data_IF_671426409858
#
_entry.id   IF_671426409858
#
_cell.length_a   1.000
_cell.length_b   1.000
_cell.length_c   1.000
_cell.angle_alpha   90.00
_cell.angle_beta   90.00
_cell.angle_gamma   90.00
#
_symmetry.space_group_name_H-M   'P 1'
#
loop_
_entity.id
_entity.type
_entity.pdbx_description
1 polymer ?
#
# COMPACT_ATOMS: atom_id res chain seq x y z
N UNK A 1 -8.98 10.76 22.65
CA UNK A 1 -9.06 9.43 21.97
C UNK A 1 -7.65 9.62 21.52
N UNK A 2 -6.87 8.28 21.61
CA UNK A 2 -5.45 8.22 21.40
C UNK A 2 -5.65 7.25 20.21
N UNK A 3 -4.77 7.81 18.90
CA UNK A 3 -5.19 7.32 17.59
C UNK A 3 -3.76 6.59 17.40
N UNK A 4 -3.62 5.75 17.87
CA UNK A 4 -2.32 4.96 18.18
C UNK A 4 -1.81 3.85 16.55
N UNK A 5 -2.92 2.98 16.32
CA UNK A 5 -2.82 2.29 15.35
C UNK A 5 -2.87 3.29 13.73
N UNK A 6 -3.39 4.24 13.55
CA UNK A 6 -3.72 5.17 12.06
C UNK A 6 -2.22 5.85 12.00
N UNK A 7 -2.11 6.24 13.82
CA UNK A 7 -0.21 7.31 13.38
C UNK A 7 0.48 6.13 13.47
N UNK A 8 0.75 4.57 13.89
CA UNK A 8 1.84 4.11 13.69
C UNK A 8 1.63 3.13 12.20
N UNK A 9 0.45 3.09 11.57
CA UNK A 9 1.03 2.54 10.08
C UNK A 9 1.18 3.67 9.29
N UNK A 10 0.56 5.25 9.47
CA UNK A 10 0.44 6.23 8.75
C UNK A 10 2.15 6.64 8.43
N UNK A 11 2.61 6.16 9.63
CA UNK A 11 4.60 6.46 9.90
C UNK A 11 4.79 5.43 9.11
N UNK A 12 4.49 4.69 9.37
CA UNK A 12 5.29 3.07 8.63
C UNK A 12 5.39 3.43 7.42
N UNK A 13 3.89 3.64 6.55
CA UNK A 13 4.00 3.67 5.11
C UNK A 13 4.39 4.72 4.23
N UNK A 14 4.54 5.49 5.13
CA UNK A 14 5.17 7.38 4.56
C UNK A 14 6.41 6.99 4.55
N UNK A 15 7.17 6.07 5.57
CA UNK A 15 8.80 5.59 5.05
C UNK A 15 8.91 5.20 4.01
N UNK A 16 7.80 3.70 3.94
CA UNK A 16 7.96 2.74 3.14
C UNK A 16 7.74 3.66 1.20
N UNK A 17 7.10 4.37 1.36
CA UNK A 17 6.51 5.70 0.44
C UNK A 17 7.60 6.31 -0.13
N UNK A 18 8.20 6.83 0.78
CA UNK A 18 9.56 8.04 0.21
C UNK A 18 10.66 6.66 -0.06
N UNK A 19 11.16 5.54 0.03
CA UNK A 19 11.78 4.97 -0.18
C UNK A 19 11.31 4.10 -1.83
N UNK A 20 9.93 4.06 -1.71
CA UNK A 20 9.96 3.48 -3.07
C UNK A 20 9.91 4.81 -4.38
N UNK A 21 9.19 6.11 -3.63
CA UNK A 21 9.70 7.05 -4.64
C UNK A 21 11.02 7.64 -4.75
N UNK A 22 12.10 7.14 -3.89
CA UNK A 22 13.42 7.12 -4.28
C UNK A 22 14.33 6.54 -5.65
N UNK A 23 13.38 5.17 -5.07
CA UNK A 23 14.15 4.12 -6.26
C UNK A 23 13.11 4.61 -7.58
N UNK A 24 12.35 5.21 -7.83
CA UNK A 24 12.30 5.38 -9.13
C UNK A 24 12.81 6.92 -9.80
N UNK A 25 12.91 7.68 -8.66
CA UNK A 25 13.69 8.73 -9.21
C UNK A 25 15.10 8.46 -9.63
N UNK A 26 16.16 7.49 -8.68
CA UNK A 26 17.01 7.02 -8.75
C UNK A 26 17.04 6.31 -10.16
N UNK A 27 16.67 5.82 -10.35
CA UNK A 27 16.27 5.22 -12.21
C UNK A 27 16.05 5.90 -13.02
N UNK A 28 15.52 7.23 -12.89
CA UNK A 28 15.14 7.86 -13.91
C UNK A 28 16.45 8.68 -14.40
N UNK A 29 17.43 9.43 -13.29
CA UNK A 29 18.44 9.72 -13.22
C UNK A 29 19.38 9.08 -13.89
N UNK A 30 19.70 7.75 -13.22
CA UNK A 30 20.80 6.64 -14.31
C UNK A 30 20.13 6.59 -15.73
N UNK A 31 18.70 6.58 -16.08
CA UNK A 31 18.52 6.36 -17.64
C UNK A 31 18.34 8.10 -18.39
N UNK A 32 18.25 8.63 -17.44
CA UNK A 32 18.19 10.30 -17.86
C UNK A 32 16.34 9.98 -18.60
N UNK A 33 16.08 9.76 -17.88
CA UNK A 33 14.15 9.22 -17.83
C UNK A 33 13.60 10.19 -17.52
N UNK A 34 13.03 11.32 -17.98
CA UNK A 34 12.23 12.26 -17.51
C UNK A 34 10.48 12.10 -17.05
N UNK A 35 10.11 10.88 -18.11
CA UNK A 35 8.48 10.85 -18.54
C UNK A 35 8.44 9.62 -19.12
N UNK A 36 7.52 8.62 -18.98
CA UNK A 36 7.64 7.71 -19.09
C UNK A 36 8.63 6.13 -18.37
N UNK A 37 8.64 4.81 -19.14
CA UNK A 37 10.07 4.16 -18.89
C UNK A 37 10.89 4.02 -19.55
N UNK A 38 10.98 4.98 -20.62
CA UNK A 38 11.96 4.73 -21.55
C UNK A 38 12.65 3.74 -22.35
N UNK A 39 11.69 2.56 -21.99
CA UNK A 39 12.06 1.06 -22.49
C UNK A 39 12.61 0.10 -21.46
N UNK A 40 13.39 0.63 -20.35
CA UNK A 40 13.86 0.11 -19.19
C UNK A 40 12.73 -0.38 -18.45
N UNK A 41 12.96 -1.38 -18.70
CA UNK A 41 12.24 -3.00 -17.55
C UNK A 41 12.02 -2.03 -16.07
N UNK A 42 13.29 -2.23 -15.31
CA UNK A 42 13.87 -1.76 -14.20
C UNK A 42 12.75 -0.56 -13.09
N UNK A 43 13.03 0.56 -14.28
CA UNK A 43 12.34 1.38 -13.88
C UNK A 43 11.06 1.18 -14.17
N UNK A 44 10.29 0.64 -15.23
CA UNK A 44 8.61 0.25 -15.31
C UNK A 44 8.15 -0.53 -14.16
N UNK A 45 8.84 -1.23 -13.53
CA UNK A 45 8.50 -2.04 -12.42
C UNK A 45 8.48 -1.61 -11.22
N UNK A 46 9.74 -0.30 -10.98
CA UNK A 46 9.62 0.58 -10.04
C UNK A 46 8.60 1.49 -9.84
N UNK A 47 8.14 1.91 -11.26
CA UNK A 47 7.14 2.87 -11.64
C UNK A 47 5.43 2.24 -10.98
N UNK A 48 5.45 1.00 -11.42
CA UNK A 48 4.28 0.33 -11.04
C UNK A 48 4.41 -0.04 -9.86
N UNK A 49 5.02 -0.59 -8.92
CA UNK A 49 5.58 -0.36 -7.57
C UNK A 49 4.86 0.62 -6.57
N UNK A 50 5.75 1.76 -7.11
CA UNK A 50 5.27 2.55 -6.42
C UNK A 50 3.57 3.40 -6.73
N UNK A 51 3.25 3.28 -8.20
CA UNK A 51 2.23 3.48 -8.48
C UNK A 51 1.20 2.68 -7.59
N UNK A 52 1.05 1.76 -7.48
CA UNK A 52 0.27 1.00 -6.92
C UNK A 52 0.40 0.98 -5.51
N UNK A 53 0.96 1.13 -5.02
CA UNK A 53 1.47 1.86 -3.42
C UNK A 53 0.44 2.85 -3.23
N UNK A 54 0.81 4.09 -4.21
CA UNK A 54 -0.31 5.44 -3.87
C UNK A 54 -1.50 5.13 -4.66
N UNK A 55 -2.21 4.44 -5.30
CA UNK A 55 -3.64 3.99 -5.60
C UNK A 55 -4.25 3.39 -4.49
N UNK A 56 -3.51 2.39 -3.59
CA UNK A 56 -4.07 1.80 -2.77
C UNK A 56 -4.07 1.63 -1.16
N UNK A 57 -2.65 2.43 -0.92
CA UNK A 57 -2.54 2.65 0.77
C UNK A 57 -3.15 3.96 0.80
N UNK A 58 -3.06 5.14 0.55
CA UNK A 58 -3.92 6.53 0.91
C UNK A 58 -5.28 6.25 1.57
N UNK A 59 -5.86 5.36 0.48
CA UNK A 59 -7.31 5.37 0.77
C UNK A 59 -7.39 4.18 1.74
N UNK A 60 -6.33 3.12 2.12
CA UNK A 60 -6.75 2.26 3.16
C UNK A 60 -6.22 2.62 4.60
N UNK A 61 -5.55 3.87 4.49
CA UNK A 61 -5.36 4.43 5.67
C UNK A 61 -6.46 5.31 6.16
N UNK A 62 -7.20 6.26 5.21
CA UNK A 62 -8.14 6.67 5.18
C UNK A 62 -9.30 6.43 6.50
N UNK A 63 -9.57 5.18 5.86
CA UNK A 63 -10.31 3.89 6.33
C UNK A 63 -10.33 3.56 7.55
N UNK A 64 -8.97 3.29 8.03
CA UNK A 64 -8.54 2.72 9.00
C UNK A 64 -8.44 3.91 10.09
N UNK A 65 -8.13 5.39 9.60
CA UNK A 65 -8.26 6.30 10.34
C UNK A 65 -9.93 6.73 10.98
N UNK A 66 -10.58 6.80 9.58
CA UNK A 66 -12.30 6.62 10.23
C UNK A 66 -12.65 5.26 11.31
N UNK A 67 -11.94 3.93 11.12
CA UNK A 67 -12.40 3.16 11.91
C UNK A 67 -11.50 3.26 13.00
N UNK A 68 -10.88 4.06 12.94
CA UNK A 68 -10.44 4.50 14.83
C UNK A 68 -11.42 5.54 15.45
N UNK A 69 -11.43 6.61 14.75
CA UNK A 69 -12.02 7.54 14.93
C UNK A 69 -13.68 7.31 15.76
N UNK A 70 -14.13 6.20 15.01
CA UNK A 70 -15.66 5.41 15.31
C UNK A 70 -15.66 4.34 16.41
N UNK A 71 -14.64 4.31 17.10
CA UNK A 71 -14.32 3.29 18.34
C UNK A 71 -13.63 2.05 17.77
N UNK A 72 -13.33 1.64 16.69
CA UNK A 72 -12.62 0.31 16.26
C UNK A 72 -11.68 -0.52 16.95
N UNK A 73 -12.13 -1.57 17.63
CA UNK A 73 -11.44 -2.37 18.29
C UNK A 73 -9.76 -2.39 18.01
N UNK A 74 -8.64 -1.88 18.29
CA UNK A 74 -7.40 -1.87 18.56
C UNK A 74 -6.62 -3.31 17.95
N UNK A 75 -7.13 -4.84 18.08
CA UNK A 75 -6.52 -5.55 17.90
C UNK A 75 -6.86 -5.79 15.71
N UNK A 76 -8.42 -5.08 15.83
CA UNK A 76 -8.92 -5.50 14.18
C UNK A 76 -7.78 -4.32 13.37
N UNK A 77 -7.75 -3.04 14.14
CA UNK A 77 -7.03 -1.90 13.25
C UNK A 77 -5.54 -2.77 13.31
N UNK A 78 -5.06 -3.32 14.32
CA UNK A 78 -3.85 -3.87 14.22
C UNK A 78 -3.52 -5.26 13.25
N UNK A 79 -4.70 -6.33 13.76
CA UNK A 79 -4.49 -7.10 12.26
C UNK A 79 -4.80 -6.40 11.05
N UNK A 80 -5.46 -5.88 10.22
CA UNK A 80 -5.51 -5.58 9.33
C UNK A 80 -4.48 -4.63 8.91
N UNK A 81 -3.87 -3.94 9.82
CA UNK A 81 -2.69 -3.06 8.95
C UNK A 81 -1.51 -3.84 9.06
N UNK A 82 -1.63 -4.89 9.74
CA UNK A 82 -0.27 -5.72 9.70
C UNK A 82 -0.53 -6.48 7.94
N UNK A 83 -1.75 -6.88 8.11
CA UNK A 83 -2.29 -7.32 6.44
C UNK A 83 -1.71 -6.97 5.49
N UNK A 84 -2.16 -5.79 5.81
CA UNK A 84 -1.84 -4.55 4.47
C UNK A 84 -0.55 -4.16 4.77
N UNK A 85 0.35 -4.50 5.06
CA UNK A 85 1.56 -4.20 5.17
C UNK A 85 2.36 -5.77 4.20
N UNK A 86 1.99 -6.19 4.84
CA UNK A 86 2.52 -8.02 4.18
C UNK A 86 1.53 -7.86 2.88
N UNK A 87 0.66 -7.33 2.63
CA UNK A 87 0.22 -7.25 1.29
C UNK A 87 1.07 -6.44 0.36
N UNK A 88 1.26 -5.22 0.79
CA UNK A 88 2.42 -4.16 -0.01
C UNK A 88 3.87 -5.34 -0.11
N UNK A 89 4.48 -5.63 0.76
CA UNK A 89 5.75 -6.84 0.35
C UNK A 89 5.59 -7.27 -0.35
N UNK A 90 4.19 -8.28 -0.17
CA UNK A 90 4.09 -9.56 -1.55
C UNK A 90 4.10 -9.02 -3.02
N UNK A 91 3.33 -7.37 -2.68
CA UNK A 91 3.33 -6.99 -4.18
C UNK A 91 4.71 -6.61 -4.81
N UNK A 92 5.65 -5.99 -3.98
CA UNK A 92 7.08 -5.23 -4.30
C UNK A 92 7.73 -6.33 -5.04
N UNK A 93 7.86 -7.70 -3.96
CA UNK A 93 8.79 -9.36 -4.32
C UNK A 93 7.68 -9.45 -5.62
N UNK A 94 6.65 -9.56 -5.74
CA UNK A 94 6.19 -10.59 -6.73
C UNK A 94 6.69 -9.75 -8.27
N UNK A 95 6.38 -8.17 -8.12
CA UNK A 95 6.72 -7.25 -9.18
C UNK A 95 8.09 -7.53 -9.59
N UNK A 96 8.88 -7.46 -8.41
CA UNK A 96 10.39 -7.60 -9.13
C UNK A 96 11.41 -8.87 -9.40
N UNK A 97 10.09 -9.91 -8.74
CA UNK A 97 10.43 -11.52 -9.53
C UNK A 97 10.09 -11.72 -10.52
N UNK A 98 8.76 -11.32 -11.05
CA UNK A 98 7.97 -11.97 -12.44
C UNK A 98 8.01 -10.57 -13.53
N UNK A 99 7.79 -10.44 -14.61
CA UNK A 99 6.77 -9.62 -15.59
C UNK A 99 5.53 -10.51 -15.33
N UNK A 100 4.71 -11.45 -15.21
CA UNK A 100 3.62 -12.29 -15.95
C UNK A 100 2.88 -12.20 -14.53
N UNK A 101 1.75 -12.78 -14.52
CA UNK A 101 0.60 -13.38 -13.34
C UNK A 101 1.88 -13.92 -11.93
N UNK A 102 1.45 -13.63 -10.97
CA UNK A 102 2.16 -14.19 -9.64
C UNK A 102 1.57 -14.50 -8.66
N UNK A 103 1.64 -15.96 -8.16
CA UNK A 103 0.72 -15.89 -7.06
C UNK A 103 0.95 -14.54 -5.61
N UNK A 104 1.83 -13.74 -5.67
CA UNK A 104 2.43 -13.23 -4.91
C UNK A 104 1.74 -12.01 -5.19
N UNK A 105 1.68 -11.85 -6.40
CA UNK A 105 0.77 -10.83 -6.89
C UNK A 105 -0.82 -10.37 -6.40
N UNK A 106 -0.97 -11.82 -6.94
CA UNK A 106 -2.46 -12.22 -6.53
C UNK A 106 -3.05 -12.07 -5.65
N UNK A 107 -2.41 -12.70 -3.97
CA UNK A 107 -2.29 -12.61 -3.16
C UNK A 107 -2.72 -11.09 -2.33
N UNK A 108 -1.55 -10.51 -2.48
CA UNK A 108 -1.25 -8.98 -2.49
C UNK A 108 -2.47 -8.42 -2.86
N UNK A 109 -3.36 -8.39 -3.73
CA UNK A 109 -4.37 -7.95 -4.57
C UNK A 109 -5.42 -8.44 -3.32
N UNK A 110 -5.59 -9.79 -3.03
CA UNK A 110 -7.16 -10.38 -2.06
C UNK A 110 -7.04 -9.63 -1.09
N UNK A 111 -5.47 -9.50 -0.61
CA UNK A 111 -5.50 -9.03 0.55
C UNK A 111 -5.40 -7.41 1.59
N UNK A 112 -5.46 -6.85 0.08
CA UNK A 112 -5.42 -5.58 0.00
C UNK A 112 -7.01 -4.98 0.09
N UNK A 113 -7.63 -5.80 -0.85
CA UNK A 113 -9.56 -5.89 -1.03
C UNK A 113 -10.10 -6.17 0.11
N UNK A 114 -9.60 -7.14 0.90
CA UNK A 114 -9.80 -7.41 2.02
C UNK A 114 -10.17 -6.64 3.29
N UNK A 115 -8.46 -5.96 2.72
CA UNK A 115 -8.74 -4.78 4.06
C UNK A 115 -9.79 -3.55 4.07
N UNK A 116 -9.40 -3.02 2.62
CA UNK A 116 -10.58 -1.82 2.10
C UNK A 116 -11.48 -2.36 2.81
N UNK A 117 -12.17 -3.40 2.03
CA UNK A 117 -13.49 -4.23 2.36
C UNK A 117 -14.02 -4.39 3.67
N UNK A 118 -13.06 -4.83 4.83
CA UNK A 118 -13.74 -4.67 5.86
C UNK A 118 -13.81 -3.66 6.78
N UNK A 119 -13.26 -2.35 6.30
CA UNK A 119 -13.10 -1.50 6.92
C UNK A 119 -14.28 -0.08 6.10
N UNK A 120 -13.99 -0.96 5.06
CA UNK A 120 -15.68 -0.02 4.36
C UNK A 120 -16.85 -0.57 4.89
N UNK A 121 -17.22 -1.73 5.11
CA UNK A 121 -18.62 -2.08 5.88
C UNK A 121 -18.03 -1.69 7.19
N UNK A 122 -17.21 -1.75 8.27
CA UNK A 122 -17.35 -1.48 9.21
C UNK A 122 -17.49 0.17 9.34
N UNK A 123 -16.93 1.13 8.53
CA UNK A 123 -17.74 2.31 8.41
C UNK A 123 -18.89 2.62 8.22
N UNK A 124 -19.14 2.11 7.11
CA UNK A 124 -20.55 1.88 6.66
C UNK A 124 -21.65 1.55 7.51
N UNK A 125 -21.54 0.62 8.06
CA UNK A 125 -22.37 0.08 9.43
C UNK A 125 -22.68 1.26 10.68
N UNK A 126 -21.26 1.58 10.82
CA UNK A 126 -21.40 2.51 12.00
C UNK A 126 -22.03 3.88 11.76
N UNK A 127 -22.39 4.47 10.28
CA UNK A 127 -23.00 5.68 10.12
C UNK A 127 -24.46 5.36 10.55
N UNK A 128 -24.96 4.46 10.90
CA UNK A 128 -26.33 4.45 11.25
C UNK A 128 -26.96 3.85 12.34
#
# INVERSE_FOLDING_TARGET
MALHASIFYAGLFGLIYIYLSAEVTKLRVKYQVGLGDGGHLDLLKAIRIHGNFSEYVPFALILMLLSELIGGRPWMLNLLGGVLVLARVLHIIGLRKTEGPSIYRFLAAVMTWSVILIFSIFCFISAF
#
